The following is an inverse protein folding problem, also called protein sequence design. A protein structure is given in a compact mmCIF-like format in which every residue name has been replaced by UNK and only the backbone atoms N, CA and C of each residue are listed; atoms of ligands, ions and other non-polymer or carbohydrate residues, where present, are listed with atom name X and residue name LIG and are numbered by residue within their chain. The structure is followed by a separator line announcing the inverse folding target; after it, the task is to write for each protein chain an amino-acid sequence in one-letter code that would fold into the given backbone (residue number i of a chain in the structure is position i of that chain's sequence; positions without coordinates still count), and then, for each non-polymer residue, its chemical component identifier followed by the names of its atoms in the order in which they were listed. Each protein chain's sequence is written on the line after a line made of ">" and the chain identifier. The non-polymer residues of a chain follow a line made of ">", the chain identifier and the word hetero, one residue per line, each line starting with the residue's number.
data_IF_516554774071
#
_entry.id   IF_516554774071
#
_cell.length_a   1.000
_cell.length_b   1.000
_cell.length_c   1.000
_cell.angle_alpha   90.00
_cell.angle_beta   90.00
_cell.angle_gamma   90.00
#
_symmetry.space_group_name_H-M   'P 1'
#
loop_
_entity.id
_entity.type
_entity.pdbx_description
1 polymer ?
#
# COMPACT_ATOMS: atom_id res chain seq x y z
N UNK A 1 20.10 -13.27 -36.52
CA UNK A 1 20.83 -12.35 -35.66
C UNK A 1 19.90 -11.91 -35.01
N UNK A 2 20.03 -11.38 -33.52
CA UNK A 2 19.29 -10.46 -32.87
C UNK A 2 19.76 -9.57 -32.70
N UNK A 3 19.15 -8.43 -32.90
CA UNK A 3 19.34 -7.10 -33.01
C UNK A 3 20.23 -6.58 -31.18
N UNK A 4 21.35 -5.76 -30.90
CA UNK A 4 21.53 -5.37 -29.86
C UNK A 4 20.82 -4.41 -29.23
N UNK A 5 20.04 -4.37 -28.66
CA UNK A 5 19.21 -3.43 -28.40
C UNK A 5 19.55 -2.26 -26.89
N UNK A 6 20.34 -1.27 -27.60
CA UNK A 6 21.54 -0.51 -26.63
C UNK A 6 20.46 0.53 -25.73
N UNK A 7 19.74 0.38 -24.84
CA UNK A 7 19.48 1.17 -23.65
C UNK A 7 20.26 1.90 -23.12
N UNK A 8 20.29 3.06 -23.45
CA UNK A 8 21.18 4.21 -22.55
C UNK A 8 20.35 4.91 -21.49
N UNK A 9 19.39 4.60 -20.73
CA UNK A 9 18.67 5.43 -19.71
C UNK A 9 17.39 3.76 -19.23
N UNK A 10 17.72 4.08 -18.25
CA UNK A 10 17.03 2.33 -17.14
C UNK A 10 18.23 1.77 -17.20
N UNK A 11 17.72 0.81 -16.24
CA UNK A 11 18.18 -0.82 -15.73
C UNK A 11 17.83 -2.47 -16.24
N UNK A 12 18.61 -2.89 -16.51
CA UNK A 12 18.02 -4.25 -17.28
C UNK A 12 17.24 -4.64 -16.33
N UNK A 13 16.15 -5.21 -16.42
CA UNK A 13 15.09 -5.91 -15.74
C UNK A 13 15.52 -7.56 -15.14
N UNK A 14 15.47 -7.82 -14.24
CA UNK A 14 16.10 -9.50 -14.21
C UNK A 14 17.43 -9.56 -13.48
N UNK A 15 18.33 -8.06 -14.41
CA UNK A 15 19.77 -8.08 -13.05
C UNK A 15 19.64 -8.26 -11.54
N UNK A 16 20.09 -8.39 -10.78
CA UNK A 16 20.25 -8.87 -9.69
C UNK A 16 20.77 -7.45 -9.06
N UNK A 17 21.76 -6.68 -9.96
CA UNK A 17 22.20 -5.62 -9.39
C UNK A 17 20.66 -4.29 -9.46
N UNK A 18 20.24 -4.32 -10.76
CA UNK A 18 19.38 -3.19 -10.84
C UNK A 18 18.65 -2.67 -9.95
N UNK A 19 17.87 -3.30 -8.86
CA UNK A 19 17.16 -2.68 -7.58
C UNK A 19 18.01 -2.33 -6.86
N UNK A 20 19.74 -2.83 -6.26
CA UNK A 20 20.21 -2.40 -5.49
C UNK A 20 20.83 -0.70 -5.99
N UNK A 21 21.11 -0.50 -7.47
CA UNK A 21 21.62 0.40 -7.98
C UNK A 21 20.32 1.91 -7.78
N UNK A 22 18.92 0.99 -8.01
CA UNK A 22 17.81 1.96 -8.22
C UNK A 22 17.13 2.82 -6.48
N UNK A 23 17.57 2.02 -5.53
CA UNK A 23 17.92 2.24 -3.93
C UNK A 23 18.89 3.30 -3.81
N UNK A 24 19.83 3.08 -4.04
CA UNK A 24 20.81 4.38 -4.43
C UNK A 24 20.61 5.12 -4.75
N UNK A 25 20.06 5.45 -5.87
CA UNK A 25 20.12 6.52 -6.64
C UNK A 25 18.75 7.56 -6.04
N UNK A 26 18.07 6.57 -5.35
CA UNK A 26 16.90 7.72 -4.47
C UNK A 26 16.89 7.74 -2.99
N UNK A 27 18.65 7.19 -2.59
CA UNK A 27 18.41 7.01 -0.87
C UNK A 27 18.03 8.89 -0.36
N UNK A 28 18.43 9.80 -0.95
CA UNK A 28 18.32 11.39 -0.67
C UNK A 28 17.02 11.27 -0.91
N UNK A 29 15.86 10.96 -1.38
CA UNK A 29 14.35 11.56 -1.95
C UNK A 29 14.25 11.90 -0.56
N UNK A 30 13.87 11.13 0.55
CA UNK A 30 13.41 11.63 1.45
C UNK A 30 13.80 12.94 2.29
N UNK A 31 14.71 13.37 2.63
CA UNK A 31 15.92 14.56 3.14
C UNK A 31 15.37 15.92 2.16
N UNK A 32 15.05 15.49 0.62
CA UNK A 32 15.10 16.39 -0.52
C UNK A 32 13.51 16.97 -0.38
N UNK A 33 12.55 16.25 -0.17
CA UNK A 33 10.98 16.32 -0.02
C UNK A 33 11.06 16.58 1.47
N UNK A 34 11.36 17.06 2.33
CA UNK A 34 11.14 17.25 3.88
C UNK A 34 10.21 16.85 4.47
N UNK A 35 10.08 15.25 3.60
CA UNK A 35 8.99 14.34 4.40
C UNK A 35 8.88 14.28 5.88
N UNK A 36 7.42 14.18 6.67
CA UNK A 36 8.04 13.74 8.71
C UNK A 36 8.09 12.43 8.55
N UNK A 37 7.79 11.29 7.44
CA UNK A 37 8.36 10.21 7.38
C UNK A 37 7.69 9.74 6.45
N UNK A 38 8.17 8.46 5.54
CA UNK A 38 8.40 7.73 4.22
C UNK A 38 8.37 6.56 4.43
N UNK A 39 8.08 5.74 3.42
CA UNK A 39 8.08 4.51 3.72
C UNK A 39 8.70 4.09 1.89
N UNK A 40 9.54 3.81 1.53
CA UNK A 40 9.74 3.82 0.11
C UNK A 40 10.36 1.88 -0.28
N UNK A 41 9.33 1.62 -1.32
CA UNK A 41 9.13 -0.09 -1.41
C UNK A 41 9.28 0.20 -3.27
N UNK A 42 10.61 -0.15 -3.52
CA UNK A 42 10.61 -0.16 -4.80
C UNK A 42 10.37 1.15 -5.55
N UNK A 43 9.66 1.13 -6.45
CA UNK A 43 9.64 2.33 -7.34
C UNK A 43 7.77 2.67 -6.50
N UNK A 44 7.21 2.41 -5.64
CA UNK A 44 6.51 2.63 -4.44
C UNK A 44 6.90 3.72 -3.44
N UNK A 45 6.03 4.91 -3.32
CA UNK A 45 6.49 5.67 -2.54
C UNK A 45 5.47 6.38 -1.62
N UNK A 46 5.56 6.36 -0.59
CA UNK A 46 4.16 6.93 0.34
C UNK A 46 4.43 7.99 1.32
N UNK A 47 4.46 8.86 1.80
CA UNK A 47 4.75 10.01 2.41
C UNK A 47 3.75 9.96 3.80
N UNK A 48 3.62 9.93 4.86
CA UNK A 48 3.08 10.30 6.05
C UNK A 48 3.43 11.75 6.90
N UNK A 49 2.47 12.57 6.67
CA UNK A 49 2.47 14.15 7.36
C UNK A 49 0.98 13.91 8.38
N UNK A 50 2.09 14.64 9.48
CA UNK A 50 1.36 14.34 10.80
C UNK A 50 1.21 16.33 11.25
N UNK A 51 -0.44 16.54 11.62
CA UNK A 51 -0.71 17.44 11.52
C UNK A 51 -0.13 17.65 13.44
N UNK A 52 0.01 19.31 13.61
CA UNK A 52 0.23 19.55 15.32
C UNK A 52 -1.03 18.84 15.58
N UNK A 53 -0.98 18.63 16.88
CA UNK A 53 -2.13 18.14 17.82
C UNK A 53 -2.60 19.74 18.49
N UNK A 54 -3.62 19.65 17.74
CA UNK A 54 -5.08 21.02 18.52
C UNK A 54 -6.16 20.20 18.80
N UNK A 55 -6.36 21.19 19.80
CA UNK A 55 -8.27 20.85 20.41
C UNK A 55 -9.10 20.54 18.86
N UNK A 56 -8.68 21.84 18.01
CA UNK A 56 -9.59 21.82 16.97
C UNK A 56 -9.18 21.04 15.35
N UNK A 57 -10.07 20.59 15.07
CA UNK A 57 -9.66 19.99 13.68
C UNK A 57 -9.54 20.82 12.50
N UNK A 58 -9.95 21.82 12.73
CA UNK A 58 -9.82 23.27 11.25
C UNK A 58 -8.34 23.61 10.90
N UNK A 59 -7.90 24.01 12.42
CA UNK A 59 -5.84 24.11 12.01
C UNK A 59 -5.26 22.92 11.16
N UNK A 60 -5.66 21.83 11.90
CA UNK A 60 -5.23 20.64 11.71
C UNK A 60 -5.28 20.09 9.93
N UNK A 61 -6.40 20.56 9.45
CA UNK A 61 -7.03 20.49 7.77
C UNK A 61 -6.00 21.23 7.49
N UNK A 62 -6.34 22.54 7.50
CA UNK A 62 -5.61 23.69 7.40
C UNK A 62 -3.60 23.41 6.85
N UNK A 63 -3.25 22.69 7.92
CA UNK A 63 -1.83 22.37 8.22
C UNK A 63 -1.35 21.32 6.83
N UNK A 64 -2.48 20.08 7.20
CA UNK A 64 -2.21 19.35 5.92
C UNK A 64 -2.32 19.71 4.74
N UNK A 65 -3.32 20.63 4.67
CA UNK A 65 -3.57 20.71 3.22
C UNK A 65 -2.54 21.77 2.40
N UNK A 66 -1.99 22.41 3.17
CA UNK A 66 -0.82 23.44 3.07
C UNK A 66 0.15 22.87 2.85
N UNK A 67 0.86 21.45 4.02
CA UNK A 67 2.41 21.15 3.89
C UNK A 67 2.06 19.41 3.12
N UNK A 68 0.95 19.08 3.02
CA UNK A 68 1.02 17.83 2.08
C UNK A 68 0.88 18.26 0.42
N UNK A 69 0.61 20.13 -0.22
CA UNK A 69 0.96 20.27 -0.72
C UNK A 69 1.71 20.54 -1.78
N UNK A 70 3.02 21.16 -0.55
CA UNK A 70 4.33 21.77 -0.65
C UNK A 70 4.93 20.28 -0.68
N UNK A 71 5.10 19.22 -0.01
CA UNK A 71 5.33 17.97 -0.15
C UNK A 71 4.99 17.64 -1.60
N UNK A 72 4.16 17.41 -1.85
CA UNK A 72 3.80 16.77 -3.08
C UNK A 72 4.69 17.46 -4.51
N UNK A 73 4.71 19.28 -3.99
CA UNK A 73 5.09 19.85 -5.16
C UNK A 73 6.59 19.52 -4.85
N UNK A 74 7.16 19.00 -3.97
CA UNK A 74 8.85 18.95 -3.70
C UNK A 74 8.98 17.11 -4.69
N UNK A 75 8.30 16.69 -4.12
CA UNK A 75 8.19 15.15 -5.20
C UNK A 75 8.03 15.05 -6.74
N UNK A 76 7.25 16.09 -6.83
CA UNK A 76 7.09 16.37 -8.54
C UNK A 76 8.69 16.88 -9.21
N UNK A 77 8.98 17.88 -8.00
CA UNK A 77 10.10 18.51 -8.56
C UNK A 77 11.77 17.73 -8.73
N UNK A 78 11.22 16.82 -7.48
CA UNK A 78 12.57 15.72 -7.64
C UNK A 78 12.39 15.19 -8.58
N UNK A 79 11.35 14.52 -8.91
CA UNK A 79 10.96 13.45 -9.53
C UNK A 79 11.52 14.10 -11.66
N UNK A 80 11.65 15.75 -11.70
CA UNK A 80 11.63 16.32 -12.87
C UNK A 80 13.16 16.33 -13.02
N UNK A 81 14.14 16.86 -11.78
CA UNK A 81 15.42 16.87 -11.49
C UNK A 81 15.99 15.53 -11.90
N UNK A 82 15.45 14.15 -11.36
CA UNK A 82 16.16 12.65 -11.55
C UNK A 82 15.92 12.25 -12.98
N UNK A 83 14.92 12.96 -13.63
CA UNK A 83 14.29 12.59 -14.70
C UNK A 83 13.52 11.36 -14.63
N UNK A 84 12.76 11.50 -13.64
CA UNK A 84 11.67 10.02 -13.26
C UNK A 84 10.71 10.35 -13.33
N UNK A 85 9.51 10.83 -14.15
CA UNK A 85 8.53 11.59 -14.29
C UNK A 85 7.52 11.05 -12.80
N UNK A 86 7.05 11.35 -12.02
CA UNK A 86 5.63 10.78 -11.33
C UNK A 86 4.27 10.78 -12.15
N UNK A 87 3.44 9.39 -12.09
CA UNK A 87 2.42 10.17 -12.67
C UNK A 87 1.07 10.02 -11.87
N UNK A 88 1.40 11.64 -11.97
CA UNK A 88 0.60 12.42 -11.07
C UNK A 88 -1.60 11.41 -11.04
N UNK A 89 -1.31 11.15 -12.31
CA UNK A 89 -3.02 10.36 -12.06
C UNK A 89 -2.96 9.37 -11.61
N UNK A 90 -2.23 8.65 -11.04
CA UNK A 90 -2.05 7.41 -10.22
C UNK A 90 -1.70 7.86 -8.88
N UNK A 91 -1.52 9.11 -8.53
CA UNK A 91 -1.06 9.68 -7.05
C UNK A 91 -2.02 10.10 -6.18
N UNK A 92 -2.40 9.68 -5.22
CA UNK A 92 -3.85 9.47 -4.34
C UNK A 92 -3.83 10.20 -3.09
N UNK A 93 -4.10 11.04 -2.55
CA UNK A 93 -4.15 11.47 -0.93
C UNK A 93 -5.09 10.12 -0.22
N UNK A 94 -4.64 9.76 0.95
CA UNK A 94 -5.24 9.02 2.15
C UNK A 94 -5.32 10.13 3.34
N UNK A 95 -6.86 10.57 3.83
CA UNK A 95 -6.65 10.51 5.35
C UNK A 95 -6.96 9.77 6.21
N UNK A 96 -6.00 9.72 7.60
CA UNK A 96 -6.80 8.96 8.74
C UNK A 96 -7.82 9.53 9.64
N UNK A 97 -8.43 9.69 9.69
CA UNK A 97 -9.35 10.01 11.01
C UNK A 97 -10.60 9.46 11.82
N UNK A 98 -10.75 10.24 13.24
CA UNK A 98 -11.78 9.05 14.00
C UNK A 98 -12.94 9.94 13.89
N UNK A 99 -13.31 11.38 13.34
CA UNK A 99 -14.29 11.63 13.60
C UNK A 99 -15.72 10.86 12.36
N UNK A 100 -16.88 11.12 12.80
CA UNK A 100 -17.88 10.18 11.67
C UNK A 100 -17.98 11.05 10.95
N UNK A 101 -17.80 12.12 10.37
CA UNK A 101 -17.63 13.08 9.61
C UNK A 101 -16.46 12.83 8.36
N UNK A 102 -16.49 12.70 7.28
CA UNK A 102 -15.23 12.54 6.28
C UNK A 102 -14.33 14.17 6.18
N UNK A 103 -13.31 14.51 6.76
CA UNK A 103 -12.62 15.80 6.68
C UNK A 103 -12.53 16.07 4.82
N UNK A 104 -12.94 17.82 4.55
CA UNK A 104 -12.76 17.61 3.15
C UNK A 104 -11.91 18.22 3.01
N UNK A 105 -10.49 17.79 2.36
CA UNK A 105 -9.34 18.62 1.93
C UNK A 105 -8.72 18.13 0.27
N UNK A 106 -8.05 19.19 0.50
CA UNK A 106 -7.98 19.84 -1.54
C UNK A 106 -6.30 19.70 -1.67
N UNK A 107 -5.71 18.73 -1.41
CA UNK A 107 -3.62 18.46 -2.08
C UNK A 107 -3.80 18.74 -3.19
N UNK A 108 -2.35 19.44 -3.92
CA UNK A 108 -2.35 19.68 -5.36
C UNK A 108 -0.76 18.88 -5.49
N UNK A 109 -0.53 18.71 -6.42
CA UNK A 109 0.58 18.17 -6.92
C UNK A 109 1.10 18.52 -8.60
N UNK A 110 1.70 19.80 -9.05
CA UNK A 110 1.56 20.09 -10.05
C UNK A 110 0.90 20.68 -10.73
N UNK A 111 -0.03 21.60 -10.16
CA UNK A 111 -1.07 22.38 -10.22
C UNK A 111 -2.56 21.05 -10.77
N UNK A 112 -2.49 19.84 -10.52
CA UNK A 112 -3.49 19.07 -9.94
C UNK A 112 -4.38 18.58 -8.86
N UNK A 113 -5.51 18.84 -8.80
CA UNK A 113 -6.15 18.56 -7.65
C UNK A 113 -5.94 16.96 -7.29
N UNK A 114 -5.30 16.32 -6.40
CA UNK A 114 -5.21 14.62 -6.13
C UNK A 114 -6.57 14.60 -5.51
N UNK A 115 -7.02 13.26 -6.21
CA UNK A 115 -8.22 12.18 -5.48
C UNK A 115 -7.37 11.78 -3.69
N UNK A 116 -8.95 12.44 -3.54
CA UNK A 116 -8.53 11.64 -1.68
C UNK A 116 -9.50 10.58 -1.32
N UNK A 117 -8.93 9.47 -1.42
CA UNK A 117 -9.26 8.02 -1.61
C UNK A 117 -9.56 7.59 -0.15
N UNK A 118 -10.79 6.75 0.22
CA UNK A 118 -11.02 6.27 1.51
C UNK A 118 -10.59 4.70 1.46
N UNK A 119 -10.32 4.36 0.72
CA UNK A 119 -9.31 2.89 0.75
C UNK A 119 -8.71 2.87 -0.58
N UNK A 120 -7.36 2.42 0.50
CA UNK A 120 -5.88 2.70 -0.52
C UNK A 120 -5.34 1.45 -0.85
N UNK A 121 -5.03 0.42 -1.34
CA UNK A 121 -4.15 -0.60 -1.65
C UNK A 121 -2.47 -0.77 -1.55
N UNK A 122 -2.33 -1.31 -0.32
CA UNK A 122 -0.27 -0.71 -0.74
C UNK A 122 0.36 -2.46 -0.15
N UNK A 123 1.18 -2.74 -0.32
CA UNK A 123 1.77 -3.93 -0.38
C UNK A 123 1.12 -5.01 -0.04
N UNK A 124 0.25 -5.46 -0.23
CA UNK A 124 -0.73 -6.57 -0.15
C UNK A 124 -2.02 -6.07 0.89
N UNK A 125 -1.80 -5.08 1.52
CA UNK A 125 -2.85 -4.68 2.93
C UNK A 125 -4.00 -3.53 2.23
N UNK A 126 -4.98 -3.68 2.67
CA UNK A 126 -6.08 -2.11 2.22
C UNK A 126 -6.52 -1.50 3.51
N UNK A 127 -5.82 -0.42 3.31
CA UNK A 127 -5.97 0.61 4.20
C UNK A 127 -7.14 1.43 4.00
N UNK A 128 -8.18 1.55 4.94
CA UNK A 128 -9.37 2.72 5.15
C UNK A 128 -8.92 3.68 5.65
N UNK A 129 -9.60 4.61 5.55
CA UNK A 129 -9.84 6.11 6.56
C UNK A 129 -10.07 5.75 7.79
N UNK A 130 -10.35 4.62 8.18
CA UNK A 130 -10.36 4.31 9.65
C UNK A 130 -9.48 3.33 10.29
N UNK A 131 -8.31 3.53 9.59
CA UNK A 131 -7.18 2.42 10.06
C UNK A 131 -7.60 0.69 10.19
N UNK A 132 -8.97 0.69 9.83
CA UNK A 132 -9.37 -0.79 9.99
C UNK A 132 -8.49 -1.80 8.51
N UNK A 133 -8.32 -2.68 8.93
CA UNK A 133 -7.98 -3.45 7.64
C UNK A 133 -8.50 -4.83 7.45
N UNK A 134 -10.03 -4.71 7.81
CA UNK A 134 -11.07 -5.34 7.54
C UNK A 134 -10.86 -5.63 6.00
N UNK A 135 -11.00 -5.02 4.94
CA UNK A 135 -11.27 -5.50 3.68
C UNK A 135 -10.11 -6.30 3.31
N UNK A 136 -8.90 -6.15 3.82
CA UNK A 136 -7.62 -7.43 3.82
C UNK A 136 -7.81 -8.60 4.73
N UNK A 137 -8.16 -8.75 5.55
CA UNK A 137 -8.89 -9.69 6.35
C UNK A 137 -9.97 -10.44 5.44
N UNK A 138 -11.06 -9.65 5.24
CA UNK A 138 -12.15 -10.24 4.74
C UNK A 138 -11.84 -10.91 3.20
N UNK A 139 -10.93 -10.54 2.18
CA UNK A 139 -10.38 -10.88 0.87
C UNK A 139 -9.09 -12.00 1.54
N UNK A 140 -8.34 -11.93 2.04
CA UNK A 140 -7.93 -13.18 2.74
C UNK A 140 -8.42 -14.31 3.16
N UNK A 141 -9.56 -14.15 3.91
CA UNK A 141 -10.86 -15.48 4.80
C UNK A 141 -11.24 -15.88 3.08
N UNK A 142 -11.89 -15.05 1.86
CA UNK A 142 -12.21 -15.41 0.68
C UNK A 142 -11.07 -16.37 -0.11
N UNK A 143 -9.94 -16.02 0.27
CA UNK A 143 -8.51 -16.64 -0.94
C UNK A 143 -8.48 -17.80 -0.01
N UNK A 144 -8.71 -17.85 1.23
CA UNK A 144 -8.93 -19.27 1.92
C UNK A 144 -9.95 -20.24 1.65
N UNK A 145 -11.30 -19.78 1.66
CA UNK A 145 -12.20 -20.03 0.99
C UNK A 145 -11.99 -20.87 0.03
N UNK A 146 -11.40 -20.14 -0.76
CA UNK A 146 -11.52 -20.84 -2.49
C UNK A 146 -10.16 -21.74 -2.15
N UNK A 147 -9.54 -21.97 -1.89
CA UNK A 147 -8.56 -22.95 -1.73
C UNK A 147 -8.96 -24.19 -0.74
N UNK A 148 -9.63 -23.94 -0.01
CA UNK A 148 -10.09 -24.63 0.59
C UNK A 148 -11.11 -25.43 -0.15
N UNK A 149 -12.12 -24.83 -1.01
CA UNK A 149 -12.86 -25.64 -1.76
C UNK A 149 -12.45 -26.45 -2.44
N UNK A 150 -11.02 -25.86 -3.34
CA UNK A 150 -10.32 -27.08 -4.37
C UNK A 150 -9.36 -28.16 -3.78
N UNK A 151 -9.33 -27.85 -2.49
CA UNK A 151 -8.84 -29.06 -1.35
C UNK A 151 -9.68 -30.28 -1.03
N UNK A 152 -10.87 -29.35 -0.60
CA UNK A 152 -12.53 -30.56 -0.53
C UNK A 152 -12.65 -30.94 -1.83
N UNK A 153 -13.19 -30.61 -3.04
CA UNK A 153 -12.96 -31.10 -4.37
C UNK A 153 -11.89 -32.19 -4.58
N UNK A 154 -10.56 -31.82 -4.56
CA UNK A 154 -9.73 -33.17 -4.44
C UNK A 154 -9.58 -34.42 -3.94
N UNK A 155 -10.35 -34.20 -2.80
CA UNK A 155 -10.33 -35.21 -1.60
C UNK A 155 -11.97 -35.71 -2.44
N UNK A 156 -12.79 -35.09 -2.76
CA UNK A 156 -13.91 -35.88 -3.28
C UNK A 156 -14.07 -36.92 -4.15
N UNK A 157 -12.63 -36.23 -4.85
CA UNK A 157 -12.32 -37.16 -6.32
C UNK A 157 -12.07 -38.67 -5.57
N UNK A 158 -11.58 -38.80 -4.72
CA UNK A 158 -10.68 -40.29 -4.33
C UNK A 158 -9.63 -40.87 -5.14
N UNK A 159 -9.04 -39.80 -5.31
CA UNK A 159 -8.03 -40.16 -6.65
C UNK A 159 -6.81 -39.43 -5.35
N UNK A 160 -6.78 -38.67 -4.84
CA UNK A 160 -5.63 -37.84 -4.34
C UNK A 160 -5.11 -38.74 -2.71
N UNK A 161 -4.00 -39.44 -2.48
CA UNK A 161 -4.04 -39.63 -0.86
C UNK A 161 -3.81 -38.49 -0.43
N UNK A 162 -4.03 -38.86 1.51
CA UNK A 162 -4.11 -37.58 2.46
C UNK A 162 -2.89 -36.91 2.34
N UNK A 163 -2.10 -37.63 2.12
CA UNK A 163 -0.18 -36.84 2.91
C UNK A 163 -0.25 -35.91 1.35
N UNK A 164 -0.66 -36.00 0.17
CA UNK A 164 -0.42 -35.34 -0.99
C UNK A 164 -1.46 -34.29 -0.79
N UNK A 165 -2.54 -34.38 -0.20
CA UNK A 165 -3.69 -33.52 0.11
C UNK A 165 -3.20 -32.39 1.01
N UNK A 166 -2.18 -32.94 2.37
CA UNK A 166 -1.22 -32.32 3.36
C UNK A 166 -0.05 -31.17 2.42
N UNK A 167 0.12 -31.94 2.04
CA UNK A 167 1.36 -31.08 0.80
C UNK A 167 0.48 -29.51 0.34
N UNK A 168 -0.20 -30.42 -0.62
CA UNK A 168 -1.44 -29.19 -1.42
C UNK A 168 -1.63 -28.25 -0.22
N UNK A 169 -2.06 -28.39 1.18
CA UNK A 169 -2.46 -27.65 2.29
C UNK A 169 -1.30 -26.27 2.69
N UNK A 170 -0.02 -27.21 2.76
CA UNK A 170 0.75 -26.61 3.17
C UNK A 170 1.41 -25.22 1.94
N UNK A 171 1.45 -26.28 0.76
CA UNK A 171 2.47 -25.51 -0.34
C UNK A 171 1.30 -24.38 -0.59
N UNK A 172 -0.16 -24.28 -0.42
CA UNK A 172 -1.15 -23.58 -1.02
C UNK A 172 -2.19 -22.87 -0.57
N UNK A 173 -2.46 -23.13 1.09
CA UNK A 173 -3.78 -22.72 1.69
C UNK A 173 -2.76 -22.10 3.22
N UNK A 174 -1.74 -22.45 3.99
CA UNK A 174 -1.12 -22.62 4.95
C UNK A 174 -0.90 -21.06 5.17
N UNK A 175 -0.24 -20.52 3.94
CA UNK A 175 0.46 -19.48 3.85
C UNK A 175 -0.16 -18.35 3.96
N UNK A 176 -1.86 -18.60 4.06
CA UNK A 176 -2.79 -17.27 3.86
C UNK A 176 -3.08 -17.19 5.48
N UNK A 177 -3.14 -18.10 5.89
CA UNK A 177 -3.79 -18.12 7.89
C UNK A 177 -2.24 -17.53 8.08
N UNK A 178 -0.74 -18.41 7.77
CA UNK A 178 0.61 -17.69 8.36
C UNK A 178 0.07 -15.92 8.37
N UNK A 179 -0.07 -15.47 7.10
CA UNK A 179 -0.55 -14.09 7.07
C UNK A 179 -1.28 -13.33 7.67
N UNK A 180 -2.67 -14.23 7.83
CA UNK A 180 -3.68 -13.84 8.54
C UNK A 180 -3.35 -13.47 10.24
N UNK A 181 -2.42 -14.34 11.00
CA UNK A 181 -2.17 -14.29 11.86
C UNK A 181 -1.56 -13.66 12.89
N UNK A 182 -0.88 -12.48 12.40
CA UNK A 182 -0.84 -11.08 13.10
C UNK A 182 -1.56 -9.78 13.10
N UNK A 183 -2.81 -10.27 12.20
CA UNK A 183 -3.82 -9.37 12.32
C UNK A 183 -4.93 -10.15 12.86
N UNK A 184 -4.88 -10.90 13.34
CA UNK A 184 -6.23 -11.74 13.97
C UNK A 184 -6.61 -10.86 15.43
N UNK A 185 -5.57 -9.80 16.09
CA UNK A 185 -6.52 -9.36 17.14
C UNK A 185 -6.70 -8.18 16.54
N UNK A 186 -6.91 -7.26 15.37
CA UNK A 186 -7.97 -6.33 14.94
C UNK A 186 -8.93 -7.23 14.32
N UNK A 187 -8.77 -8.21 14.60
CA UNK A 187 -10.26 -8.93 13.89
C UNK A 187 -11.32 -8.61 14.98
N UNK A 188 -11.32 -9.08 15.89
CA UNK A 188 -12.00 -8.92 17.18
C UNK A 188 -13.62 -7.76 17.12
N UNK A 189 -14.72 -8.14 16.31
CA UNK A 189 -15.70 -7.52 16.46
C UNK A 189 -15.95 -6.77 17.70
N UNK A 190 -16.08 -4.91 17.27
CA UNK A 190 -16.85 -5.17 18.76
C UNK A 190 -17.77 -5.56 19.23
N UNK A 191 -17.42 -6.19 20.67
CA UNK A 191 -18.42 -6.43 21.66
C UNK A 191 -19.63 -5.84 21.19
N UNK A 192 -20.91 -6.13 20.57
CA UNK A 192 -22.06 -5.70 20.99
C UNK A 192 -22.33 -5.43 22.10
N UNK A 193 -22.05 -3.95 22.88
CA UNK A 193 -22.40 -3.68 24.44
C UNK A 193 -24.16 -4.13 24.47
N UNK A 194 -24.54 -5.20 24.50
CA UNK A 194 -25.73 -5.40 24.87
C UNK A 194 -26.40 -4.58 25.68
N UNK A 195 -27.28 -3.68 25.86
CA UNK A 195 -27.81 -2.43 26.36
C UNK A 195 -29.31 -3.09 26.40
#
# INVERSE_FOLDING_TARGET
>A
KSDIFCTYVGLPQGSSLSPYLFIVYHCDLVACVGAHSSHIFADDLNIFIFPPICREIKPMIKFLKEEGTKICNQIANYSKKWKQLVNVSKTVAQIFHSQVQNPIINVFMDGKKLEVVKEFKYLGFAWTNKMSLKPTIDKTLENIQRTFSKLRWMKGGKTVSTDVLRRCFFAYSFWYFAWMFPLYPSYRKPKKNCC
#
